data_IF_720641910285
#
_entry.id   IF_720641910285
#
_cell.length_a   1.000
_cell.length_b   1.000
_cell.length_c   1.000
_cell.angle_alpha   90.00
_cell.angle_beta   90.00
_cell.angle_gamma   90.00
#
_symmetry.space_group_name_H-M   'P 1'
#
loop_
_entity.id
_entity.type
_entity.pdbx_description
1 polymer ?
#
# COMPACT_ATOMS: atom_id res chain seq x y z
N UNK A 1 -13.14 22.03 3.66
CA UNK A 1 -12.15 22.43 2.90
C UNK A 1 -12.42 20.54 1.68
N UNK A 2 -12.54 20.74 0.13
CA UNK A 2 -12.98 19.28 -0.45
C UNK A 2 -11.73 18.34 -0.39
N UNK A 3 -11.87 17.25 0.10
CA UNK A 3 -10.83 16.30 0.45
C UNK A 3 -10.81 14.92 -1.13
N UNK A 4 -11.43 15.65 -1.92
CA UNK A 4 -11.45 14.79 -3.65
C UNK A 4 -10.39 14.41 -3.79
N UNK A 5 -9.44 15.01 -3.97
CA UNK A 5 -8.17 14.57 -4.97
C UNK A 5 -7.16 13.71 -3.91
N UNK A 6 -7.31 13.21 -2.49
CA UNK A 6 -6.87 12.81 -1.31
C UNK A 6 -7.29 11.27 -2.01
N UNK A 7 -8.83 11.22 -1.83
CA UNK A 7 -9.86 10.06 -2.21
C UNK A 7 -9.16 9.44 -3.17
N UNK A 8 -8.89 10.45 -4.59
CA UNK A 8 -8.10 10.13 -5.83
C UNK A 8 -7.01 9.48 -5.64
N UNK A 9 -6.52 10.06 -5.26
CA UNK A 9 -4.57 9.37 -4.86
C UNK A 9 -4.69 8.05 -4.45
N UNK A 10 -5.52 7.48 -3.12
CA UNK A 10 -5.64 6.50 -2.45
C UNK A 10 -6.09 5.71 -3.30
N UNK A 11 -7.60 6.01 -3.88
CA UNK A 11 -7.92 5.01 -4.57
C UNK A 11 -7.15 4.24 -5.90
N UNK A 12 -6.63 5.60 -6.58
CA UNK A 12 -5.53 4.87 -7.63
C UNK A 12 -4.22 3.89 -6.93
N UNK A 13 -3.79 4.38 -6.10
CA UNK A 13 -2.89 3.76 -4.71
C UNK A 13 -3.10 2.16 -4.74
N UNK A 14 -4.58 2.24 -4.09
CA UNK A 14 -4.98 1.01 -3.62
C UNK A 14 -5.57 -0.08 -4.62
N UNK A 15 -5.79 0.69 -6.02
CA UNK A 15 -6.35 -0.51 -7.06
C UNK A 15 -4.84 -1.06 -7.65
N UNK A 16 -4.00 -0.02 -7.78
CA UNK A 16 -2.37 -0.37 -7.85
C UNK A 16 -1.59 -1.64 -6.86
N UNK A 17 -1.84 -1.69 -5.73
CA UNK A 17 -1.88 -2.85 -4.92
C UNK A 17 -2.57 -3.46 -4.98
N UNK A 18 -3.18 -3.79 -5.52
CA UNK A 18 -4.55 -5.10 -5.92
C UNK A 18 -3.71 -5.64 -7.55
N UNK A 19 -3.41 -4.54 -8.33
CA UNK A 19 -2.63 -5.02 -9.34
C UNK A 19 -1.57 -5.94 -9.36
N UNK A 20 -0.64 -5.00 -8.27
CA UNK A 20 0.37 -5.65 -7.85
C UNK A 20 0.47 -7.08 -7.53
N UNK A 21 -0.43 -7.55 -6.31
CA UNK A 21 -0.13 -8.03 -5.63
C UNK A 21 -0.41 -9.70 -6.20
N UNK A 22 -1.68 -9.03 -7.51
CA UNK A 22 -2.16 -9.89 -8.36
C UNK A 22 -0.85 -10.93 -9.29
N UNK A 23 -0.27 -9.72 -9.88
CA UNK A 23 1.22 -10.05 -11.18
C UNK A 23 1.89 -10.79 -9.97
N UNK A 24 2.32 -10.38 -8.83
CA UNK A 24 3.30 -11.09 -7.77
C UNK A 24 2.74 -12.15 -7.30
N UNK A 25 1.70 -13.03 -7.47
CA UNK A 25 1.15 -14.41 -7.70
C UNK A 25 1.01 -14.80 -8.71
N UNK A 26 0.41 -14.52 -9.71
CA UNK A 26 0.19 -14.99 -10.95
C UNK A 26 1.58 -14.82 -12.02
N UNK A 27 2.29 -13.78 -11.85
CA UNK A 27 3.41 -13.67 -12.48
C UNK A 27 4.58 -14.29 -12.11
N UNK A 28 5.00 -13.47 -10.96
CA UNK A 28 6.38 -14.18 -10.25
C UNK A 28 6.28 -15.38 -9.53
N UNK A 29 4.55 -16.00 -8.91
CA UNK A 29 5.12 -17.03 -8.43
C UNK A 29 4.77 -18.55 -9.46
N UNK A 30 4.46 -17.91 -10.31
CA UNK A 30 4.14 -19.14 -11.70
C UNK A 30 5.98 -19.22 -12.15
N UNK A 31 6.27 -18.08 -11.91
CA UNK A 31 7.68 -18.26 -12.79
C UNK A 31 8.77 -18.68 -12.68
N UNK A 32 8.80 -18.71 -10.91
CA UNK A 32 9.38 -19.46 -9.98
C UNK A 32 9.13 -21.02 -9.99
N UNK A 33 7.81 -21.15 -10.28
CA UNK A 33 7.64 -22.82 -10.35
C UNK A 33 8.21 -23.16 -11.18
N UNK A 34 8.29 -22.54 -12.61
CA UNK A 34 8.93 -22.80 -13.89
C UNK A 34 9.90 -23.26 -14.02
N UNK A 35 11.00 -22.12 -13.13
CA UNK A 35 12.21 -22.59 -13.25
C UNK A 35 12.61 -23.82 -12.02
N UNK A 36 12.09 -23.98 -11.28
CA UNK A 36 12.20 -25.21 -10.58
C UNK A 36 12.06 -26.61 -10.89
N UNK A 37 11.11 -26.73 -11.88
CA UNK A 37 11.26 -27.99 -12.81
C UNK A 37 12.15 -27.92 -13.95
N UNK A 38 12.90 -27.01 -14.72
CA UNK A 38 13.85 -27.25 -15.11
C UNK A 38 15.34 -27.51 -15.45
N UNK A 39 15.30 -28.26 -14.10
CA UNK A 39 17.13 -28.44 -13.35
C UNK A 39 17.48 -29.55 -14.33
N UNK A 40 17.75 -29.73 -15.31
CA UNK A 40 18.54 -31.04 -16.20
C UNK A 40 19.69 -31.03 -15.60
N UNK A 41 19.74 -32.41 -15.39
CA UNK A 41 21.75 -32.77 -14.95
C UNK A 41 22.34 -32.58 -13.69
N UNK A 42 21.45 -32.39 -12.32
CA UNK A 42 21.31 -32.39 -11.32
C UNK A 42 21.39 -34.15 -10.58
N UNK A 43 21.96 -34.25 -8.96
CA UNK A 43 22.06 -35.35 -8.51
C UNK A 43 20.07 -35.41 -8.03
N UNK A 44 19.79 -36.40 -7.74
CA UNK A 44 18.41 -36.47 -7.25
C UNK A 44 18.67 -35.65 -5.60
N UNK A 45 20.12 -35.82 -5.03
CA UNK A 45 19.48 -34.90 -3.42
C UNK A 45 19.91 -33.64 -3.78
N UNK A 46 20.60 -33.10 -4.94
CA UNK A 46 20.18 -31.88 -5.44
C UNK A 46 18.70 -31.07 -6.25
N UNK A 47 18.44 -32.00 -6.88
CA UNK A 47 17.16 -32.05 -7.63
C UNK A 47 15.93 -31.77 -6.23
N UNK A 48 16.06 -32.30 -5.54
CA UNK A 48 15.59 -32.45 -3.93
C UNK A 48 15.38 -31.73 -3.05
N UNK A 49 16.69 -30.75 -2.59
CA UNK A 49 16.90 -29.66 -2.25
C UNK A 49 16.17 -28.68 -3.08
N UNK A 50 16.92 -28.49 -4.39
CA UNK A 50 16.38 -27.37 -4.98
C UNK A 50 14.90 -27.09 -5.42
N UNK A 51 13.90 -28.00 -5.61
CA UNK A 51 12.38 -28.24 -5.05
C UNK A 51 11.77 -27.59 -3.67
N UNK A 52 12.66 -27.69 -3.24
CA UNK A 52 12.06 -27.43 -1.39
C UNK A 52 12.45 -25.85 -1.15
N UNK A 53 13.46 -25.87 -1.98
CA UNK A 53 13.93 -24.13 -2.08
C UNK A 53 13.01 -23.23 -2.69
N UNK A 54 12.79 -23.71 -4.20
CA UNK A 54 11.45 -22.91 -4.96
C UNK A 54 10.42 -22.73 -4.82
N UNK A 55 10.02 -24.07 -4.07
CA UNK A 55 8.63 -24.55 -3.24
C UNK A 55 8.58 -23.18 -2.01
N UNK A 56 9.27 -22.93 -1.14
CA UNK A 56 9.35 -22.20 0.10
C UNK A 56 9.68 -20.78 -0.53
N UNK A 57 9.74 -20.56 -1.50
CA UNK A 57 10.24 -18.82 -2.08
C UNK A 57 8.86 -19.10 -3.19
N UNK A 58 8.46 -19.87 -3.49
CA UNK A 58 6.77 -19.51 -4.10
C UNK A 58 6.09 -19.47 -3.29
N UNK A 59 6.05 -19.70 -1.60
CA UNK A 59 4.99 -19.56 -1.02
C UNK A 59 5.09 -18.36 -0.69
N UNK A 60 6.43 -17.74 -0.24
CA UNK A 60 6.88 -16.53 0.80
C UNK A 60 5.94 -15.63 -0.64
N UNK A 61 6.50 -15.42 -1.78
CA UNK A 61 6.18 -14.53 -3.06
C UNK A 61 4.39 -14.62 -3.15
N UNK A 62 3.60 -16.13 -3.16
CA UNK A 62 2.21 -15.77 -2.47
C UNK A 62 1.71 -15.19 -1.32
N UNK A 63 2.61 -15.55 -0.45
CA UNK A 63 1.89 -14.33 0.84
C UNK A 63 1.79 -13.20 0.86
N UNK A 64 3.40 -12.75 0.36
CA UNK A 64 3.68 -11.36 -0.14
C UNK A 64 2.61 -11.14 -0.59
N UNK A 65 2.49 -11.25 -1.74
CA UNK A 65 1.46 -10.76 -2.97
C UNK A 65 -0.31 -10.80 -2.55
N UNK A 66 -0.77 -11.63 -1.14
CA UNK A 66 -2.33 -12.03 -0.60
C UNK A 66 -2.11 -10.50 0.11
N UNK A 67 -0.85 -10.44 1.52
CA UNK A 67 -0.71 -8.90 1.86
C UNK A 67 -0.44 -8.10 1.21
N UNK A 68 -0.13 -7.56 0.04
CA UNK A 68 -0.49 -6.20 -0.93
C UNK A 68 -1.82 -6.11 -1.65
N UNK A 69 -2.89 -7.49 -1.60
CA UNK A 69 -4.27 -7.42 -1.99
C UNK A 69 -4.65 -6.60 -0.74
N UNK A 70 -4.77 -7.59 0.41
CA UNK A 70 -5.16 -7.24 1.60
C UNK A 70 -5.55 -5.36 1.85
N UNK A 71 -3.80 -5.04 2.41
CA UNK A 71 -3.56 -3.23 2.14
C UNK A 71 -3.91 -2.64 1.33
N UNK A 72 -4.25 -3.27 0.14
CA UNK A 72 -5.47 -2.34 -1.43
C UNK A 72 -6.62 -2.51 -0.76
N UNK A 73 -7.14 -3.24 0.17
CA UNK A 73 -8.59 -3.28 0.31
C UNK A 73 -8.74 -2.19 1.62
N UNK A 74 -7.88 -2.69 2.64
CA UNK A 74 -8.12 -1.77 3.81
C UNK A 74 -7.99 -0.84 3.31
N UNK A 75 -7.27 0.03 2.74
CA UNK A 75 -6.87 1.30 2.38
C UNK A 75 -7.69 2.02 1.51
N UNK A 76 -8.86 1.41 0.81
CA UNK A 76 -9.93 1.42 0.04
C UNK A 76 -11.15 1.39 1.10
N UNK A 77 -11.16 0.98 2.23
CA UNK A 77 -12.19 0.94 3.25
C UNK A 77 -12.04 2.19 4.43
N UNK A 78 -11.00 2.20 4.28
CA UNK A 78 -10.07 3.17 5.18
C UNK A 78 -10.48 4.85 4.68
N UNK A 79 -10.43 4.59 3.26
CA UNK A 79 -10.50 6.00 2.21
C UNK A 79 -12.26 6.28 2.68
N UNK A 80 -12.64 5.27 2.45
CA UNK A 80 -14.81 5.26 2.32
C UNK A 80 -14.75 5.75 3.52
N UNK A 81 -14.30 5.36 5.10
CA UNK A 81 -14.98 5.28 6.42
C UNK A 81 -14.52 6.54 6.71
N UNK A 82 -13.73 6.89 6.87
CA UNK A 82 -12.75 7.92 7.54
C UNK A 82 -12.33 9.07 6.83
N UNK A 83 -12.62 9.26 5.31
CA UNK A 83 -12.11 10.16 4.46
C UNK A 83 -13.11 11.63 4.53
N UNK A 84 -14.19 12.16 5.17
CA UNK A 84 -14.92 12.49 5.07
C UNK A 84 -14.37 14.25 4.87
N UNK A 85 -15.35 14.90 4.01
CA UNK A 85 -15.17 16.35 3.89
C UNK A 85 -15.22 17.02 5.02
N UNK A 86 -14.53 17.91 5.49
CA UNK A 86 -14.26 18.38 6.85
C UNK A 86 -14.14 18.01 8.39
N UNK A 87 -13.78 16.82 7.92
CA UNK A 87 -13.26 16.60 9.47
C UNK A 87 -12.03 16.42 9.25
N UNK A 88 -11.27 16.67 10.66
CA UNK A 88 -9.96 17.20 10.99
C UNK A 88 -9.78 15.70 11.79
N UNK A 89 -8.92 14.72 10.79
CA UNK A 89 -8.24 13.62 11.51
C UNK A 89 -7.17 13.36 11.17
N UNK A 90 -6.17 12.85 12.27
CA UNK A 90 -4.26 12.93 12.12
C UNK A 90 -3.89 11.71 11.80
N UNK A 91 -4.72 10.74 12.31
CA UNK A 91 -4.45 8.72 12.50
C UNK A 91 -4.26 8.34 10.97
N UNK A 92 -5.35 9.35 9.30
CA UNK A 92 -5.53 8.19 8.54
C UNK A 92 -4.52 9.02 7.72
N UNK A 93 -3.98 10.41 7.82
CA UNK A 93 -3.00 10.79 6.97
C UNK A 93 -1.64 10.38 7.38
N UNK A 94 -1.15 10.35 8.76
CA UNK A 94 0.05 9.33 9.22
C UNK A 94 0.08 7.80 8.74
N UNK A 95 -0.77 6.73 8.40
CA UNK A 95 -1.14 5.61 7.87
C UNK A 95 -0.79 5.64 6.32
N UNK A 96 -1.44 6.60 5.26
CA UNK A 96 -0.74 6.94 4.31
C UNK A 96 0.63 6.96 4.58
N UNK A 97 1.02 7.90 5.29
CA UNK A 97 2.53 8.15 5.46
C UNK A 97 3.41 6.58 5.84
N UNK A 98 2.69 6.21 6.22
CA UNK A 98 3.27 4.80 6.95
C UNK A 98 3.15 3.48 5.80
N UNK A 99 2.88 3.76 4.86
CA UNK A 99 2.40 2.92 3.78
C UNK A 99 3.09 3.40 2.53
N UNK A 100 3.33 4.96 2.80
CA UNK A 100 4.53 5.57 1.86
C UNK A 100 5.74 4.78 1.86
N UNK A 101 6.05 4.75 3.42
CA UNK A 101 7.47 4.47 3.55
C UNK A 101 7.43 2.50 3.39
N UNK A 102 6.67 2.22 3.80
CA UNK A 102 6.27 0.74 3.41
C UNK A 102 6.27 0.25 2.06
N UNK A 103 6.24 1.02 1.15
CA UNK A 103 5.91 0.80 -0.34
C UNK A 103 7.64 1.19 -0.67
N UNK A 104 7.94 2.19 -0.04
CA UNK A 104 9.67 2.46 -0.69
C UNK A 104 10.98 1.13 -0.31
N UNK A 105 10.37 0.26 1.25
CA UNK A 105 11.13 -1.01 1.14
C UNK A 105 11.28 -1.81 0.64
N UNK A 106 9.62 -1.97 -0.28
CA UNK A 106 9.38 -3.11 -1.44
C UNK A 106 9.74 -2.19 -2.96
N UNK A 107 10.27 -1.10 -3.06
CA UNK A 107 10.51 -0.73 -3.76
C UNK A 107 9.34 0.00 -5.21
N UNK A 108 8.27 -0.18 -4.62
CA UNK A 108 6.45 0.09 -5.26
C UNK A 108 6.80 1.30 -5.78
N UNK A 109 7.44 1.98 -6.47
CA UNK A 109 7.55 3.70 -6.74
C UNK A 109 6.03 4.23 -6.83
N UNK A 110 5.34 3.56 -7.56
CA UNK A 110 4.23 4.52 -7.89
C UNK A 110 3.49 4.51 -6.55
N UNK A 111 3.33 3.52 -5.56
CA UNK A 111 2.52 3.71 -4.41
C UNK A 111 3.08 4.77 -3.72
N UNK A 112 4.56 4.52 -3.53
CA UNK A 112 5.40 5.89 -2.70
C UNK A 112 4.57 7.34 -3.01
N UNK A 113 4.34 7.66 -4.66
CA UNK A 113 4.26 8.74 -4.56
C UNK A 113 3.23 8.99 -4.73
N UNK A 114 1.92 8.08 -4.68
CA UNK A 114 0.63 8.45 -4.16
C UNK A 114 0.48 8.46 -3.01
N UNK A 115 0.57 7.71 -1.69
CA UNK A 115 0.65 7.53 -0.77
C UNK A 115 1.24 8.82 0.09
N UNK A 116 1.98 9.52 -0.16
CA UNK A 116 3.09 10.17 0.55
C UNK A 116 2.66 11.66 0.30
N UNK A 117 2.19 11.70 -1.55
CA UNK A 117 1.40 12.72 -1.81
C UNK A 117 -0.03 13.22 -0.75
N UNK A 118 -1.28 12.34 -1.08
CA UNK A 118 -1.79 11.82 0.33
C UNK A 118 -2.25 12.45 1.23
N UNK A 119 -0.84 11.84 2.36
CA UNK A 119 -0.73 11.89 3.16
C UNK A 119 -0.30 13.21 3.65
N UNK A 120 0.87 13.99 3.33
CA UNK A 120 1.21 15.41 3.32
C UNK A 120 -0.06 16.11 3.07
N UNK A 121 -0.71 16.24 1.78
CA UNK A 121 -1.95 17.14 1.43
C UNK A 121 -2.40 16.73 2.96
N UNK A 122 -2.75 15.86 3.02
CA UNK A 122 -4.33 14.94 4.28
C UNK A 122 -3.66 16.03 5.28
N UNK A 123 -2.53 16.29 5.91
CA UNK A 123 -1.92 16.76 6.57
C UNK A 123 -1.57 18.45 6.99
N UNK A 124 -1.45 18.90 5.52
CA UNK A 124 -1.41 20.19 5.13
C UNK A 124 -3.03 21.20 5.41
N UNK A 125 -3.57 20.03 4.54
CA UNK A 125 -5.05 20.79 5.06
C UNK A 125 -6.06 20.29 6.10
N UNK A 126 -5.43 19.31 7.07
CA UNK A 126 -6.12 19.87 8.28
C UNK A 126 -5.14 20.52 9.20
N UNK A 127 -4.01 20.84 9.29
CA UNK A 127 -3.16 22.04 9.80
C UNK A 127 -4.09 23.23 9.38
N UNK A 128 -4.65 23.45 8.34
CA UNK A 128 -4.86 25.01 7.80
C UNK A 128 -6.32 25.07 8.29
N UNK A 129 -7.33 23.82 8.31
CA UNK A 129 -9.06 23.98 9.26
C UNK A 129 -8.01 23.74 10.98
N UNK A 130 -7.83 23.49 10.88
CA UNK A 130 -7.33 23.93 12.92
C UNK A 130 -7.14 25.40 12.63
N UNK A 131 -6.63 25.92 12.03
CA UNK A 131 -5.83 26.72 12.56
C UNK A 131 -7.42 28.14 12.05
N UNK A 132 -8.46 27.50 11.22
CA UNK A 132 -9.27 28.42 11.14
C UNK A 132 -10.40 28.32 12.55
N UNK A 133 -10.70 27.24 12.74
CA UNK A 133 -11.28 26.87 13.93
C UNK A 133 -10.43 27.54 15.07
N UNK A 134 -9.58 28.20 15.42
CA UNK A 134 -8.75 28.56 16.60
C UNK A 134 -9.21 29.84 15.94
N UNK A 135 -9.29 30.12 15.04
CA UNK A 135 -9.64 32.04 14.82
C UNK A 135 -10.71 32.42 15.16
N UNK A 136 -11.78 31.27 14.46
CA UNK A 136 -13.26 31.78 14.89
C UNK A 136 -13.63 31.81 16.26
N UNK A 137 -13.05 30.45 17.63
CA UNK A 137 -13.01 30.53 18.76
C UNK A 137 -12.99 32.18 19.48
N UNK A 138 -11.53 32.77 18.72
CA UNK A 138 -11.36 33.71 19.30
C UNK A 138 -12.25 34.82 18.92
N UNK A 139 -12.50 35.05 18.13
CA UNK A 139 -13.43 35.81 17.68
C UNK A 139 -15.02 36.06 18.93
N UNK A 140 -15.00 34.60 18.37
CA UNK A 140 -16.29 34.73 19.41
C UNK A 140 -16.36 34.95 21.14
N UNK A 141 -15.05 35.01 21.43
CA UNK A 141 -14.93 34.99 23.27
C UNK A 141 -13.84 36.52 23.46
N UNK A 142 -13.71 36.88 22.31
CA UNK A 142 -13.34 38.72 22.43
C UNK A 142 -14.39 39.43 22.27
#
# INVERSE_FOLDING_TARGET
>A
MSRRLERVFIYIAAAWQLLDGLLTIFVYGVFIKKQGLDVAGLSVAQMRAMKALFGSIFNFVVIFGVLLILLGLLNIYLARKHWKDGVVGWKLPVWLLVCGIFSYFIMDIPNIFLFMSAGIIGLAKNKGMKARQNVTIREEIG
#
